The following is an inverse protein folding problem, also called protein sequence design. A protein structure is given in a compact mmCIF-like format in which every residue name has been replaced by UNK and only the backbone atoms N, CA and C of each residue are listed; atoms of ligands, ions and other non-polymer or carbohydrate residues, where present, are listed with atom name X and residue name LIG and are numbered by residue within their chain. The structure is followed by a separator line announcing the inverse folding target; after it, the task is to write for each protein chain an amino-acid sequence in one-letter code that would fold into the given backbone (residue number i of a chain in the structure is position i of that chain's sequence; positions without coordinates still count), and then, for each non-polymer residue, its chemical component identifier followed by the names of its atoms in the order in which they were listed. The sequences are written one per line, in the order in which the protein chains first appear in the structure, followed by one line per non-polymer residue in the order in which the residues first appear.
data_IF_065408979735
#
_entry.id   IF_065408979735
#
_cell.length_a   1.000
_cell.length_b   1.000
_cell.length_c   1.000
_cell.angle_alpha   90.00
_cell.angle_beta   90.00
_cell.angle_gamma   90.00
#
_symmetry.space_group_name_H-M   'P 1'
#
loop_
_entity.id
_entity.type
_entity.pdbx_description
1 polymer ?
#
# COMPACT_ATOMS: atom_id res chain seq x y z
N UNK A 1 -8.68 -17.75 -6.28
CA UNK A 1 -7.89 -17.62 -5.19
C UNK A 1 -6.72 -17.74 -6.50
N UNK A 2 -6.16 -15.76 -6.21
CA UNK A 2 -4.98 -15.28 -6.80
C UNK A 2 -4.14 -16.04 -6.08
N UNK A 3 -2.57 -16.34 -7.09
CA UNK A 3 -1.41 -17.07 -6.95
C UNK A 3 -0.30 -15.98 -6.73
N UNK A 4 0.99 -16.39 -6.06
CA UNK A 4 1.87 -15.20 -7.06
C UNK A 4 2.40 -15.25 -7.93
N UNK A 5 2.26 -16.46 -8.63
CA UNK A 5 2.86 -16.17 -10.30
C UNK A 5 1.54 -15.11 -11.16
N UNK A 6 0.13 -15.38 -10.64
CA UNK A 6 -0.76 -14.24 -10.85
C UNK A 6 -0.38 -12.96 -10.81
N UNK A 7 -0.14 -12.84 -9.73
CA UNK A 7 0.69 -11.32 -9.18
C UNK A 7 1.69 -11.05 -9.97
N UNK A 8 2.96 -11.70 -10.24
CA UNK A 8 4.30 -11.82 -11.00
C UNK A 8 4.20 -11.18 -12.64
N UNK A 9 2.77 -12.30 -12.78
CA UNK A 9 2.71 -12.32 -14.54
C UNK A 9 1.78 -10.70 -14.48
N UNK A 10 0.85 -10.40 -14.14
CA UNK A 10 0.01 -8.93 -14.00
C UNK A 10 0.92 -7.90 -14.07
N UNK A 11 2.42 -7.77 -13.12
CA UNK A 11 3.31 -6.98 -12.84
C UNK A 11 4.43 -6.57 -13.65
N UNK A 12 4.60 -7.94 -14.47
CA UNK A 12 5.67 -7.84 -14.95
C UNK A 12 6.45 -6.96 -16.26
N UNK A 13 5.45 -6.33 -16.94
CA UNK A 13 5.58 -5.57 -18.23
C UNK A 13 6.36 -4.15 -17.48
N UNK A 14 5.62 -4.11 -16.42
CA UNK A 14 6.26 -2.65 -15.38
C UNK A 14 7.86 -3.06 -14.87
N UNK A 15 7.95 -3.53 -14.06
CA UNK A 15 9.08 -4.21 -13.74
C UNK A 15 10.37 -3.65 -14.10
N UNK A 16 10.46 -3.60 -15.18
CA UNK A 16 11.63 -3.14 -15.91
C UNK A 16 11.71 -1.36 -15.84
N UNK A 17 10.70 -0.64 -15.33
CA UNK A 17 10.72 0.76 -15.70
C UNK A 17 10.27 1.64 -14.13
N UNK A 18 10.21 0.75 -13.20
CA UNK A 18 9.30 1.09 -12.05
C UNK A 18 10.94 1.25 -11.10
N UNK A 19 10.72 2.56 -9.79
CA UNK A 19 11.39 3.41 -9.47
C UNK A 19 11.59 2.22 -7.99
N UNK A 20 10.28 2.38 -7.65
CA UNK A 20 9.87 0.91 -6.26
C UNK A 20 8.54 0.13 -6.67
N UNK A 21 8.72 -0.87 -5.73
CA UNK A 21 7.14 -1.86 -5.31
C UNK A 21 6.90 -1.66 -3.75
N UNK A 22 5.59 -1.07 -3.75
CA UNK A 22 4.80 -0.95 -2.61
C UNK A 22 3.84 -2.51 -2.38
N UNK A 23 4.12 -2.96 -1.48
CA UNK A 23 3.28 -3.83 -0.80
C UNK A 23 2.41 -3.21 -0.54
N UNK A 24 1.07 -3.53 -0.30
CA UNK A 24 -0.36 -2.83 1.12
C UNK A 24 -1.12 -3.94 0.43
N UNK A 25 -2.55 -3.74 1.43
CA UNK A 25 -3.54 -4.54 1.20
C UNK A 25 -3.55 -5.84 1.61
N UNK A 26 -5.32 -5.86 2.38
CA UNK A 26 -5.25 -6.98 3.80
C UNK A 26 -4.01 -6.78 4.72
N UNK A 27 -3.49 -7.79 5.25
CA UNK A 27 -2.18 -8.01 5.78
C UNK A 27 -0.99 -8.98 5.30
N UNK A 28 -0.13 -8.36 4.57
CA UNK A 28 0.72 -9.26 4.31
C UNK A 28 1.15 -9.93 4.73
N UNK A 29 1.39 -9.31 6.34
CA UNK A 29 2.25 -10.85 6.99
C UNK A 29 1.02 -12.49 7.73
N UNK A 30 0.12 -12.06 7.14
CA UNK A 30 -1.08 -13.21 6.77
C UNK A 30 -0.67 -14.32 6.57
N UNK A 31 0.19 -14.28 5.18
CA UNK A 31 0.39 -14.90 4.42
C UNK A 31 2.14 -15.02 4.19
N UNK A 32 2.63 -15.02 5.00
CA UNK A 32 4.41 -14.76 5.21
C UNK A 32 5.05 -15.58 4.22
N UNK A 33 4.74 -16.61 3.69
CA UNK A 33 5.27 -17.86 2.76
C UNK A 33 5.08 -16.80 1.76
N UNK A 34 3.74 -16.90 0.89
CA UNK A 34 3.31 -15.99 0.03
C UNK A 34 4.29 -14.77 -0.12
N UNK A 35 3.89 -13.75 0.95
CA UNK A 35 4.58 -12.56 0.70
C UNK A 35 6.30 -12.73 0.60
N UNK A 36 6.90 -13.42 1.36
CA UNK A 36 8.48 -14.41 0.87
C UNK A 36 8.17 -14.68 -0.29
N UNK A 37 7.98 -15.32 -0.95
CA UNK A 37 8.07 -15.94 -2.52
C UNK A 37 7.84 -14.75 -3.11
N UNK A 38 7.00 -13.74 -3.17
CA UNK A 38 6.79 -12.73 -4.10
C UNK A 38 7.41 -11.98 -4.35
N UNK A 39 8.29 -11.31 -2.88
CA UNK A 39 9.66 -10.62 -2.87
C UNK A 39 10.89 -10.90 -2.98
N UNK A 40 11.23 -12.34 -3.59
CA UNK A 40 12.03 -13.18 -3.63
C UNK A 40 12.45 -12.62 -5.38
N UNK A 41 11.25 -13.20 -5.47
CA UNK A 41 11.28 -13.23 -7.37
C UNK A 41 11.37 -11.66 -7.85
N UNK A 42 10.67 -10.74 -7.27
CA UNK A 42 11.19 -9.49 -7.38
C UNK A 42 12.36 -9.01 -7.43
N UNK A 43 13.24 -9.41 -6.24
CA UNK A 43 14.74 -9.10 -5.78
C UNK A 43 15.19 -9.50 -7.30
N UNK A 44 14.80 -10.79 -8.15
CA UNK A 44 15.30 -11.08 -9.14
C UNK A 44 14.97 -10.42 -10.46
N UNK A 45 14.01 -10.13 -10.51
CA UNK A 45 13.20 -8.81 -11.74
C UNK A 45 14.12 -7.62 -11.63
N UNK A 46 14.57 -7.00 -10.67
CA UNK A 46 14.18 -6.28 -10.63
C UNK A 46 15.14 -5.14 -9.47
N UNK A 47 16.24 -4.33 -9.78
CA UNK A 47 16.63 -3.57 -8.49
C UNK A 47 16.30 -2.64 -7.87
N UNK A 48 14.41 -2.36 -7.82
CA UNK A 48 13.86 -1.35 -7.05
C UNK A 48 13.46 -1.61 -5.58
N UNK A 49 13.67 -0.50 -5.19
CA UNK A 49 13.52 -0.36 -3.66
C UNK A 49 12.13 -1.59 -3.40
N UNK A 50 11.68 -1.56 -2.38
CA UNK A 50 10.75 -2.87 -1.89
C UNK A 50 10.22 -2.17 -0.26
N UNK A 51 8.67 -1.18 -0.73
CA UNK A 51 8.10 -0.97 0.69
C UNK A 51 6.94 -1.72 0.91
N UNK A 52 6.89 -2.15 2.65
CA UNK A 52 5.74 -3.15 2.57
C UNK A 52 4.83 -2.20 3.95
N UNK A 53 3.53 -2.11 3.84
CA UNK A 53 2.41 -1.77 4.65
C UNK A 53 1.97 -2.96 5.66
N UNK A 54 2.35 -2.87 7.15
CA UNK A 54 1.51 -4.00 8.07
C UNK A 54 0.79 -3.15 9.11
N UNK A 55 -0.05 -3.80 9.21
CA UNK A 55 -1.18 -3.26 10.35
C UNK A 55 -0.70 -4.07 11.89
N UNK A 56 0.72 -4.52 11.92
CA UNK A 56 1.07 -5.61 12.77
C UNK A 56 2.32 -4.08 13.44
N UNK A 57 2.64 -4.42 15.01
CA UNK A 57 3.84 -3.70 15.35
C UNK A 57 4.94 -4.72 14.77
N UNK A 58 5.93 -3.80 14.75
CA UNK A 58 7.14 -4.58 13.98
C UNK A 58 7.90 -5.90 15.38
N UNK A 59 7.48 -5.95 16.22
CA UNK A 59 7.71 -6.49 17.35
C UNK A 59 6.72 -8.09 16.99
N UNK A 60 5.58 -7.73 16.73
CA UNK A 60 5.13 -9.13 16.85
C UNK A 60 5.53 -10.08 15.26
N UNK A 61 5.80 -9.73 14.57
CA UNK A 61 6.68 -9.93 12.58
C UNK A 61 7.77 -9.94 13.12
N UNK A 62 8.74 -9.91 14.14
CA UNK A 62 10.19 -9.88 14.06
C UNK A 62 10.99 -11.05 13.51
N UNK A 63 10.59 -12.19 13.82
CA UNK A 63 10.71 -13.70 13.18
C UNK A 63 10.47 -13.53 11.57
N UNK A 64 9.21 -13.14 11.21
CA UNK A 64 9.20 -13.46 9.48
C UNK A 64 9.81 -12.01 8.94
N UNK A 65 10.81 -11.34 9.74
CA UNK A 65 11.00 -10.40 8.78
C UNK A 65 12.23 -10.78 8.68
N UNK A 66 13.28 -11.57 9.76
CA UNK A 66 14.65 -12.34 10.13
C UNK A 66 14.38 -13.36 8.53
N UNK A 67 12.84 -13.85 8.51
CA UNK A 67 13.63 -15.03 7.53
C UNK A 67 13.40 -14.31 6.01
N UNK A 68 12.78 -12.75 6.08
CA UNK A 68 12.69 -11.87 4.79
C UNK A 68 13.69 -10.96 4.86
N UNK A 69 14.83 -11.65 5.40
CA UNK A 69 16.15 -10.47 5.40
C UNK A 69 16.68 -10.41 4.26
N UNK A 70 16.97 -8.51 3.86
CA UNK A 70 16.85 -7.93 2.75
C UNK A 70 16.17 -8.27 1.82
N UNK A 71 14.52 -8.66 1.98
CA UNK A 71 14.03 -8.53 0.76
C UNK A 71 12.53 -7.42 0.48
N UNK A 72 12.72 -6.93 1.76
CA UNK A 72 12.00 -5.65 2.30
C UNK A 72 13.11 -4.61 3.01
N UNK A 73 12.81 -3.64 2.21
CA UNK A 73 14.02 -2.02 2.16
C UNK A 73 13.36 -1.11 3.10
N UNK A 74 12.04 -0.96 3.42
CA UNK A 74 11.35 -0.29 4.59
C UNK A 74 10.33 -1.10 4.90
N UNK A 75 9.77 -0.77 6.07
CA UNK A 75 8.68 -1.24 6.04
C UNK A 75 8.05 -0.12 7.14
N UNK A 76 6.44 0.32 6.71
CA UNK A 76 5.16 0.85 7.84
C UNK A 76 4.45 0.15 8.36
N UNK A 77 4.81 -0.32 10.21
CA UNK A 77 4.47 -0.98 10.83
C UNK A 77 3.39 -0.41 12.29
N UNK A 78 2.52 -0.91 12.63
CA UNK A 78 1.78 -0.28 13.49
C UNK A 78 -0.07 0.17 12.64
N UNK A 79 -0.65 -0.40 13.40
CA UNK A 79 -2.33 -0.21 12.34
C UNK A 79 -2.40 1.00 12.30
N UNK A 80 -3.19 1.51 11.34
CA UNK A 80 -3.50 2.85 10.82
C UNK A 80 -4.73 3.51 12.40
N UNK A 81 -4.46 4.58 12.28
CA UNK A 81 -5.30 5.33 13.84
C UNK A 81 -5.97 6.48 12.90
N UNK A 82 -7.50 6.36 12.80
CA UNK A 82 -8.15 8.10 12.96
C UNK A 82 -8.22 9.16 13.30
N UNK A 83 -7.69 8.14 14.88
CA UNK A 83 -7.61 9.72 16.04
C UNK A 83 -6.66 10.02 16.58
N UNK A 84 -5.50 9.51 15.70
CA UNK A 84 -4.02 9.88 15.80
C UNK A 84 -3.84 10.97 14.53
N UNK A 85 -2.99 12.30 14.69
CA UNK A 85 -2.75 13.30 13.80
C UNK A 85 -2.10 12.56 12.46
N UNK A 86 -2.17 12.89 11.33
CA UNK A 86 -1.56 12.43 10.04
C UNK A 86 -0.37 13.75 9.12
N UNK A 87 0.59 13.99 10.32
CA UNK A 87 1.66 14.89 10.26
C UNK A 87 3.04 14.26 9.91
N UNK A 88 3.08 13.01 9.94
CA UNK A 88 4.66 12.53 9.05
C UNK A 88 4.59 11.89 7.98
N UNK A 89 5.27 12.18 7.45
CA UNK A 89 5.56 11.90 6.11
C UNK A 89 5.68 10.43 5.90
N UNK A 90 4.55 9.92 4.31
CA UNK A 90 4.82 8.51 4.20
C UNK A 90 4.22 7.38 5.27
N UNK A 91 3.02 8.21 5.92
CA UNK A 91 2.16 7.42 6.60
C UNK A 91 0.88 8.01 6.59
N UNK A 92 -0.07 7.20 7.22
CA UNK A 92 -1.93 7.12 6.97
C UNK A 92 -1.51 7.90 8.42
N UNK A 93 -1.03 7.82 9.36
CA UNK A 93 -1.47 8.35 11.00
C UNK A 93 0.48 8.17 11.57
N UNK A 94 0.01 9.25 12.46
CA UNK A 94 1.21 9.32 13.21
C UNK A 94 1.86 8.72 14.40
N UNK A 95 1.65 7.55 14.60
CA UNK A 95 1.84 6.20 15.83
C UNK A 95 1.93 5.16 14.68
N UNK A 96 1.78 5.04 13.52
CA UNK A 96 2.96 4.33 12.17
C UNK A 96 4.49 4.43 12.69
N UNK A 97 5.17 3.25 12.77
CA UNK A 97 6.38 3.93 12.20
C UNK A 97 7.40 3.01 11.04
N UNK A 98 7.61 3.76 10.56
CA UNK A 98 8.93 3.73 9.44
C UNK A 98 10.38 2.97 9.92
N UNK A 99 10.33 1.93 9.81
CA UNK A 99 11.45 1.42 10.24
C UNK A 99 12.39 0.92 8.71
N UNK A 100 13.70 1.04 8.67
CA UNK A 100 14.11 1.24 7.46
C UNK A 100 15.02 -0.34 7.60
N UNK A 101 14.95 -1.21 6.58
CA UNK A 101 15.57 -2.40 7.00
C UNK A 101 17.06 -2.70 6.28
N UNK A 102 17.28 -1.75 4.92
CA UNK A 102 18.85 -2.57 4.53
C UNK A 102 19.13 -1.04 4.04
N UNK A 103 20.58 -0.93 3.31
CA UNK A 103 21.11 0.11 2.80
C UNK A 103 20.66 0.70 1.74
N UNK A 104 19.93 0.02 1.24
CA UNK A 104 18.92 0.80 -0.55
C UNK A 104 17.86 1.45 0.54
N UNK A 105 17.32 1.16 1.19
CA UNK A 105 15.97 1.51 2.40
C UNK A 105 16.42 3.05 3.13
N UNK A 106 17.71 2.68 3.60
CA UNK A 106 17.98 3.97 4.05
C UNK A 106 18.65 4.90 3.10
N UNK A 107 19.08 4.75 1.84
CA UNK A 107 19.34 6.00 0.97
C UNK A 107 17.51 6.51 0.46
N UNK A 108 16.76 5.67 -0.04
CA UNK A 108 15.58 6.46 -0.15
C UNK A 108 15.07 6.40 0.59
N UNK A 109 14.34 6.33 1.61
CA UNK A 109 13.08 6.38 2.89
C UNK A 109 13.78 7.45 4.12
N UNK A 110 14.97 7.23 4.36
CA UNK A 110 15.38 8.19 5.46
C UNK A 110 14.97 9.74 5.61
N UNK A 111 15.00 10.09 4.33
CA UNK A 111 14.70 11.67 4.24
C UNK A 111 12.91 11.61 4.79
N UNK A 112 12.12 10.74 4.89
CA UNK A 112 10.66 10.30 5.49
C UNK A 112 10.39 10.87 6.71
N UNK A 113 11.31 10.28 7.10
CA UNK A 113 11.64 10.25 8.99
C UNK A 113 11.43 11.91 9.68
N UNK A 114 10.51 12.41 8.75
CA UNK A 114 10.55 14.07 9.54
C UNK A 114 8.61 14.27 8.98
N UNK A 115 8.36 15.37 9.39
CA UNK A 115 7.31 16.34 9.60
C UNK A 115 6.39 16.00 7.33
N UNK A 116 5.55 16.21 7.10
CA UNK A 116 4.74 16.08 6.38
C UNK A 116 4.79 17.05 5.50
N UNK A 117 5.50 17.44 3.92
CA UNK A 117 5.29 18.87 2.98
C UNK A 117 4.22 18.33 2.51
N UNK A 118 3.56 19.76 1.68
CA UNK A 118 2.19 19.35 0.82
C UNK A 118 2.71 18.30 -0.78
N UNK A 119 4.13 18.51 -1.05
CA UNK A 119 4.35 17.51 -2.09
C UNK A 119 4.52 15.91 -1.75
N UNK A 120 4.51 15.80 -0.56
CA UNK A 120 4.51 13.93 -0.06
C UNK A 120 3.34 13.44 -0.31
N UNK A 121 2.10 14.68 -0.45
CA UNK A 121 0.78 14.30 -0.33
C UNK A 121 0.14 14.18 -1.62
N UNK A 122 0.69 13.13 -2.67
CA UNK A 122 0.61 12.94 -3.65
C UNK A 122 -0.44 11.03 -4.15
N UNK A 123 -1.65 11.49 -5.00
CA UNK A 123 -1.81 10.12 -5.06
C UNK A 123 -1.87 10.17 -6.57
N UNK A 124 -1.67 9.20 -7.37
CA UNK A 124 -1.89 8.51 -8.53
C UNK A 124 -3.18 8.32 -8.40
N UNK A 125 -4.00 8.29 -10.08
CA UNK A 125 -5.36 8.12 -10.62
C UNK A 125 -4.98 7.69 -11.86
N UNK A 126 -5.37 6.38 -12.12
CA UNK A 126 -5.26 5.69 -13.24
C UNK A 126 -6.52 5.36 -13.65
N UNK A 127 -7.11 5.47 -15.00
CA UNK A 127 -8.34 4.81 -14.92
C UNK A 127 -8.18 3.73 -16.88
N UNK A 128 -8.83 2.59 -16.72
CA UNK A 128 -8.59 2.03 -17.64
C UNK A 128 -9.83 2.02 -19.09
N UNK A 129 -9.75 1.27 -19.58
CA UNK A 129 -11.04 1.56 -21.31
C UNK A 129 -12.20 1.64 -20.59
N UNK A 130 -12.42 0.69 -19.78
CA UNK A 130 -13.85 0.47 -18.95
C UNK A 130 -14.01 1.26 -17.67
N UNK A 131 -13.55 1.83 -17.81
CA UNK A 131 -13.75 3.44 -16.44
C UNK A 131 -13.69 3.15 -14.98
N UNK A 132 -12.69 1.86 -14.90
CA UNK A 132 -12.46 1.47 -13.23
C UNK A 132 -11.05 2.64 -13.38
N UNK A 133 -11.31 3.14 -11.99
CA UNK A 133 -9.95 3.89 -11.53
C UNK A 133 -9.40 3.42 -10.26
N UNK A 134 -8.12 3.32 -10.52
CA UNK A 134 -7.46 2.61 -9.36
C UNK A 134 -6.40 4.35 -8.61
N UNK A 135 -6.35 4.19 -7.87
CA UNK A 135 -5.65 4.83 -6.55
C UNK A 135 -5.37 4.36 -6.03
N UNK A 136 -3.40 4.94 -6.03
CA UNK A 136 -1.82 4.84 -5.41
C UNK A 136 -2.18 5.80 -4.69
N UNK A 137 -1.26 5.89 -3.48
CA UNK A 137 -0.49 6.77 -2.60
C UNK A 137 -0.96 7.00 -1.04
N UNK A 138 -0.85 8.24 -0.58
CA UNK A 138 -1.72 8.54 0.80
C UNK A 138 -2.07 9.61 0.77
N UNK A 139 -3.49 9.79 0.71
CA UNK A 139 -4.09 11.05 0.05
C UNK A 139 -4.61 11.66 1.86
N UNK A 140 -4.49 13.04 1.89
CA UNK A 140 -5.08 13.27 3.41
C UNK A 140 -6.28 13.48 3.96
N UNK A 141 -6.72 13.09 4.91
CA UNK A 141 -8.13 12.50 5.25
C UNK A 141 -9.08 13.46 4.69
N UNK A 142 -9.16 14.10 4.17
CA UNK A 142 -10.37 14.66 3.22
C UNK A 142 -10.10 14.84 1.66
N UNK A 143 -9.37 14.30 1.31
CA UNK A 143 -9.07 14.10 -0.38
C UNK A 143 -10.18 12.75 -0.99
N UNK A 144 -10.18 12.03 -0.26
CA UNK A 144 -11.44 11.25 -0.48
C UNK A 144 -13.00 11.85 -0.72
N UNK A 145 -12.94 12.47 -0.07
CA UNK A 145 -14.49 13.17 0.40
C UNK A 145 -14.80 14.78 -0.54
N UNK A 146 -13.40 15.12 -0.78
CA UNK A 146 -13.16 16.26 -2.42
C UNK A 146 -13.31 15.61 -3.27
N UNK A 147 -13.06 14.65 -3.96
CA UNK A 147 -12.80 13.89 -4.84
C UNK A 147 -14.25 13.28 -4.99
N UNK A 148 -14.89 12.64 -4.24
CA UNK A 148 -16.27 12.29 -3.90
C UNK A 148 -17.07 13.70 -4.67
N UNK A 149 -16.90 14.66 -3.93
CA UNK A 149 -17.62 15.78 -4.09
C UNK A 149 -17.99 16.46 -5.17
N UNK A 150 -16.27 16.57 -6.04
CA UNK A 150 -16.48 16.71 -7.61
C UNK A 150 -17.03 15.84 -8.26
N UNK A 151 -16.70 14.63 -8.05
CA UNK A 151 -17.31 13.93 -9.01
C UNK A 151 -18.63 13.36 -9.35
N UNK A 152 -19.14 13.78 -7.78
CA UNK A 152 -21.06 13.98 -7.86
C UNK A 152 -21.64 15.31 -8.44
N UNK A 153 -20.71 16.17 -8.03
CA UNK A 153 -21.26 17.57 -9.00
C UNK A 153 -21.12 17.20 -10.19
N UNK A 154 -20.53 16.04 -11.19
CA UNK A 154 -20.66 16.46 -12.26
C UNK A 154 -21.11 14.39 -13.08
N UNK A 155 -22.61 14.51 -11.61
CA UNK A 155 -23.25 13.45 -12.14
C UNK A 155 -22.12 11.69 -12.53
N UNK A 156 -21.45 12.16 -11.73
CA UNK A 156 -20.50 10.21 -11.61
C UNK A 156 -21.37 9.76 -10.26
N UNK A 157 -22.13 8.43 -10.96
CA UNK A 157 -22.14 7.60 -9.73
C UNK A 157 -20.55 7.08 -9.27
N UNK A 158 -19.81 7.04 -7.14
CA UNK A 158 -18.83 6.54 -7.41
C UNK A 158 -19.26 4.94 -6.30
N UNK A 159 -18.82 4.50 -6.52
CA UNK A 159 -18.95 3.43 -5.61
C UNK A 159 -17.58 2.60 -5.18
N UNK A 160 -17.28 2.66 -3.96
CA UNK A 160 -15.68 2.07 -3.22
C UNK A 160 -15.92 0.57 -2.50
N UNK A 161 -14.91 -0.19 -2.57
CA UNK A 161 -14.94 -1.34 -2.57
C UNK A 161 -15.76 -1.80 -1.39
N UNK A 162 -15.87 -0.77 -0.33
CA UNK A 162 -16.61 -1.51 1.15
C UNK A 162 -18.33 -0.94 0.52
N UNK A 163 -18.55 -0.28 -0.33
CA UNK A 163 -20.17 -0.14 -0.94
C UNK A 163 -20.34 -1.18 -1.22
N UNK A 164 -19.53 -2.31 -2.13
CA UNK A 164 -19.71 -3.27 -2.58
C UNK A 164 -20.32 -4.53 -2.25
N UNK A 165 -19.07 -4.57 -0.78
CA UNK A 165 -19.32 -5.49 0.87
C UNK A 165 -21.05 -5.76 1.53
N UNK A 166 -21.65 -4.22 1.32
CA UNK A 166 -22.64 -4.08 2.20
C UNK A 166 -23.66 -4.55 1.27
N UNK A 167 -23.91 -4.69 -0.15
CA UNK A 167 -24.97 -5.10 -0.96
C UNK A 167 -25.03 -5.99 -1.15
N UNK A 168 -23.91 -6.88 -0.54
CA UNK A 168 -24.16 -9.09 -0.67
C UNK A 168 -24.52 -9.36 0.55
N UNK A 169 -24.69 -8.55 1.65
CA UNK A 169 -25.32 -9.49 2.48
C UNK A 169 -27.07 -9.26 2.99
N UNK A 170 -27.55 -8.40 1.89
CA UNK A 170 -29.17 -8.83 2.08
C UNK A 170 -30.08 -9.45 1.29
N UNK A 171 -29.45 -10.17 -0.09
CA UNK A 171 -29.57 -11.30 -0.66
C UNK A 171 -29.79 -12.90 -0.13
N UNK A 172 -29.30 -12.76 1.03
CA UNK A 172 -29.72 -14.22 1.80
C UNK A 172 -30.61 -14.85 2.38
N UNK A 173 -31.98 -13.84 2.50
CA UNK A 173 -32.94 -13.87 3.24
C UNK A 173 -34.53 -13.86 2.12
N UNK A 174 -34.77 -15.09 1.54
CA UNK A 174 -35.93 -15.36 0.94
C UNK A 174 -35.74 -16.94 0.82
#
# INVERSE_FOLDING_TARGET
MTTVEDVLFAIAQWLPEIDGVTVSGGEPFDQPEALRDLLWEIRHLTNADVLVFSGYPIEKIADQLDDMAGLIDALISDPYSIEAPQTLALRGSDNQRLNILTPLGNAKFASYQREAVPSDRKFDLMMDDAGQVWMAGIPGRDDFKRLTAILSAQDHKIFTTQDRSAGNTETQSQ
#
